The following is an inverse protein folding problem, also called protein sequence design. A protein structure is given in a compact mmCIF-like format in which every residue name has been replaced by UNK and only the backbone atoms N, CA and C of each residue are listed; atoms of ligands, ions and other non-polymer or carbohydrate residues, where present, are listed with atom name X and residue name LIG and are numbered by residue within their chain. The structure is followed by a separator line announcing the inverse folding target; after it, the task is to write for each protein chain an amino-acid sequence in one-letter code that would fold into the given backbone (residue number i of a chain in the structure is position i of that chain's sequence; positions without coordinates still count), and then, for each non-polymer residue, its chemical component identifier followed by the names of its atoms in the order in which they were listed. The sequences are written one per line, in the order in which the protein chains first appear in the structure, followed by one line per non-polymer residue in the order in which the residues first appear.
data_IF_700836978116
#
_entry.id   IF_700836978116
#
_cell.length_a   1.000
_cell.length_b   1.000
_cell.length_c   1.000
_cell.angle_alpha   90.00
_cell.angle_beta   90.00
_cell.angle_gamma   90.00
#
_symmetry.space_group_name_H-M   'P 1'
#
loop_
_entity.id
_entity.type
_entity.pdbx_description
1 polymer ?
#
# COMPACT_ATOMS: atom_id res chain seq x y z
N UNK A 1 4.15 25.54 11.95
CA UNK A 1 2.45 24.66 11.84
C UNK A 1 2.37 24.01 12.78
N UNK A 2 0.90 24.67 13.53
CA UNK A 2 0.02 23.87 13.88
C UNK A 2 -0.66 22.20 13.12
N UNK A 3 -0.27 21.34 13.35
CA UNK A 3 -1.15 20.04 12.52
C UNK A 3 -2.18 20.01 13.52
N UNK A 4 -3.20 20.07 12.40
CA UNK A 4 -4.87 20.21 12.90
C UNK A 4 -5.72 18.68 12.62
N UNK A 5 -5.53 18.75 14.03
CA UNK A 5 -6.54 16.92 14.43
C UNK A 5 -7.78 17.34 13.53
N UNK A 6 -8.59 16.15 12.75
CA UNK A 6 -10.03 16.42 12.39
C UNK A 6 -10.41 14.92 12.84
N UNK A 7 -11.54 14.73 13.28
CA UNK A 7 -11.83 13.65 13.28
C UNK A 7 -13.09 13.53 12.38
N UNK A 8 -13.46 12.58 11.71
CA UNK A 8 -14.73 11.67 11.22
C UNK A 8 -15.56 10.83 11.39
N UNK A 9 -16.33 10.65 12.34
CA UNK A 9 -17.24 9.38 12.01
C UNK A 9 -18.01 9.05 11.35
N UNK A 10 -18.48 7.98 10.88
CA UNK A 10 -19.48 7.47 9.82
C UNK A 10 -20.22 6.53 10.56
N UNK A 11 -21.42 6.18 10.39
CA UNK A 11 -22.48 5.33 10.67
C UNK A 11 -22.44 4.59 9.02
N UNK A 12 -21.90 3.07 8.90
CA UNK A 12 -22.37 2.42 8.10
C UNK A 12 -22.40 0.90 7.42
N UNK A 13 -23.03 0.45 6.52
CA UNK A 13 -23.42 -0.78 7.19
C UNK A 13 -22.27 -1.51 6.87
N UNK A 14 -20.95 -1.26 5.92
CA UNK A 14 -19.63 -2.03 5.32
C UNK A 14 -18.86 -0.69 5.63
N UNK A 15 -18.04 -1.09 6.51
CA UNK A 15 -16.85 -0.34 6.75
C UNK A 15 -15.77 -0.12 6.00
N UNK A 16 -15.33 -0.94 5.33
CA UNK A 16 -14.86 -0.93 4.03
C UNK A 16 -15.13 0.04 2.86
N UNK A 17 -16.47 -0.15 2.78
CA UNK A 17 -17.25 1.05 1.57
C UNK A 17 -17.05 2.48 2.29
N UNK A 18 -17.12 2.47 3.49
CA UNK A 18 -17.34 4.06 4.35
C UNK A 18 -15.51 4.39 4.46
N UNK A 19 -14.35 3.56 4.33
CA UNK A 19 -13.12 4.31 4.54
C UNK A 19 -12.95 4.64 2.61
N UNK A 20 -13.39 3.33 1.54
CA UNK A 20 -13.07 3.98 0.40
C UNK A 20 -13.67 5.52 -0.27
N UNK A 21 -14.68 5.67 0.53
CA UNK A 21 -15.37 6.74 -0.37
C UNK A 21 -15.44 7.78 0.39
N UNK A 22 -14.45 7.53 1.92
CA UNK A 22 -13.84 8.72 2.63
C UNK A 22 -12.68 8.93 1.85
N UNK A 23 -11.77 8.36 1.72
CA UNK A 23 -10.66 8.24 0.78
C UNK A 23 -10.56 9.27 0.00
N UNK A 24 -11.55 8.89 -1.08
CA UNK A 24 -11.78 9.41 -2.51
C UNK A 24 -12.27 10.52 -2.10
N UNK A 25 -13.55 11.03 -1.51
CA UNK A 25 -14.35 12.75 -1.04
C UNK A 25 -13.14 13.50 -0.35
N UNK A 26 -12.13 12.68 0.67
CA UNK A 26 -11.53 13.72 1.05
C UNK A 26 -9.88 13.74 0.31
N UNK A 27 -9.74 13.01 -0.80
CA UNK A 27 -8.57 12.74 -1.53
C UNK A 27 -7.46 12.68 -0.72
N UNK A 28 -7.84 11.81 0.07
CA UNK A 28 -6.44 10.88 1.26
C UNK A 28 -5.33 10.30 0.58
N UNK A 29 -4.03 11.16 0.64
CA UNK A 29 -3.06 10.34 -0.20
C UNK A 29 -2.41 9.07 0.43
N UNK A 30 -2.65 9.04 1.43
CA UNK A 30 -1.63 8.04 2.66
C UNK A 30 -2.51 7.93 3.68
N UNK A 31 -3.33 6.63 3.75
CA UNK A 31 -4.01 5.58 4.85
C UNK A 31 -3.03 4.74 5.70
N UNK A 32 -3.00 5.01 6.98
CA UNK A 32 -2.56 4.09 7.79
C UNK A 32 -3.81 3.47 8.71
N UNK A 33 -3.69 1.85 8.59
CA UNK A 33 -4.69 0.87 9.13
C UNK A 33 -4.01 -0.02 10.05
N UNK A 34 -4.67 -0.66 11.09
CA UNK A 34 -4.36 -2.02 12.00
C UNK A 34 -4.12 -2.72 10.70
N UNK A 35 -3.40 -3.75 10.97
CA UNK A 35 -2.64 -4.69 9.85
C UNK A 35 -3.98 -6.02 9.86
N UNK A 36 -4.46 -6.23 11.42
CA UNK A 36 -5.26 -7.08 11.38
C UNK A 36 -6.89 -7.20 11.08
N UNK A 37 -6.68 -5.65 10.50
CA UNK A 37 -7.90 -5.31 9.62
C UNK A 37 -8.23 -5.79 8.36
N UNK A 38 -6.53 -4.87 8.09
CA UNK A 38 -6.14 -5.13 6.59
C UNK A 38 -5.68 -6.57 6.09
N UNK A 39 -4.93 -7.09 6.46
CA UNK A 39 -4.95 -8.39 6.37
C UNK A 39 -6.21 -9.68 5.76
N UNK A 40 -7.22 -9.22 6.82
CA UNK A 40 -8.65 -9.55 5.98
C UNK A 40 -9.33 -8.84 5.20
N UNK A 41 -9.31 -7.33 4.77
CA UNK A 41 -9.90 -6.85 4.20
C UNK A 41 -8.99 -6.71 3.05
N UNK A 42 -9.52 -7.57 1.83
CA UNK A 42 -9.03 -7.66 0.68
C UNK A 42 -9.41 -6.54 -0.69
N UNK A 43 -10.67 -6.23 -0.15
CA UNK A 43 -11.47 -4.98 -0.90
C UNK A 43 -11.02 -4.09 -0.54
N UNK A 44 -10.61 -3.39 0.59
CA UNK A 44 -10.28 -2.07 0.90
C UNK A 44 -8.56 -2.19 -0.01
N UNK A 45 -7.64 -3.40 0.14
CA UNK A 45 -6.48 -2.71 -0.97
C UNK A 45 -6.91 -2.87 -2.17
N UNK A 46 -6.99 -3.55 -2.57
CA UNK A 46 -8.09 -3.48 -3.87
C UNK A 46 -8.26 -2.55 -4.68
N UNK A 47 -9.12 -1.96 -3.87
CA UNK A 47 -9.65 -0.91 -4.32
C UNK A 47 -9.35 0.93 -3.79
N UNK A 48 -8.69 1.13 -2.93
CA UNK A 48 -7.76 2.07 -2.29
C UNK A 48 -7.18 2.87 -3.67
N UNK A 49 -7.24 3.71 -3.76
CA UNK A 49 -6.27 5.06 -4.69
C UNK A 49 -5.03 5.24 -3.95
N UNK A 50 -4.88 5.21 -2.55
CA UNK A 50 -4.19 5.66 -1.89
C UNK A 50 -3.42 5.02 -1.58
N UNK A 51 -1.82 5.31 -0.82
CA UNK A 51 -0.99 4.56 -0.20
C UNK A 51 -1.48 3.98 0.67
N UNK A 52 -1.03 2.56 0.97
CA UNK A 52 -1.31 2.17 2.49
C UNK A 52 -0.52 1.56 3.82
N UNK A 53 -0.49 2.10 4.63
CA UNK A 53 0.60 1.65 5.73
C UNK A 53 0.02 0.89 6.71
N UNK A 54 0.26 -0.27 6.67
CA UNK A 54 -1.05 -1.38 7.71
C UNK A 54 0.07 -1.41 9.08
N UNK A 55 -0.15 -1.34 10.01
CA UNK A 55 0.42 -1.48 11.36
C UNK A 55 0.34 -2.64 12.21
N UNK A 56 1.15 -3.18 12.62
CA UNK A 56 1.05 -4.19 13.59
C UNK A 56 2.15 -3.44 15.12
N UNK A 57 1.58 -2.71 16.05
CA UNK A 57 2.39 -2.82 17.05
C UNK A 57 3.12 -3.56 17.68
N UNK A 58 4.11 -3.11 17.74
CA UNK A 58 5.25 -4.06 19.05
C UNK A 58 4.60 -3.29 20.50
N UNK A 59 4.79 -4.09 21.67
CA UNK A 59 5.03 -3.77 23.24
C UNK A 59 5.45 -2.78 23.56
N UNK A 60 7.16 -2.73 22.59
CA UNK A 60 7.41 -1.53 23.06
C UNK A 60 8.31 -0.47 21.94
N UNK A 61 6.91 -0.03 21.30
CA UNK A 61 7.01 1.10 20.42
C UNK A 61 8.01 2.17 19.97
N UNK A 62 7.72 2.62 21.87
CA UNK A 62 8.87 3.94 21.75
C UNK A 62 10.35 2.83 21.77
N UNK A 63 11.10 2.56 22.38
CA UNK A 63 11.94 1.94 21.89
C UNK A 63 11.98 1.03 20.81
N UNK A 64 11.43 0.87 20.05
CA UNK A 64 11.39 0.41 18.44
C UNK A 64 11.82 1.11 17.66
N UNK A 65 10.79 2.47 17.69
CA UNK A 65 11.45 3.67 16.89
C UNK A 65 13.15 3.74 16.60
N UNK A 66 14.00 3.64 17.52
CA UNK A 66 15.29 3.89 17.67
C UNK A 66 16.41 3.08 16.54
N UNK A 67 15.56 2.08 15.99
CA UNK A 67 16.51 1.19 15.09
C UNK A 67 15.39 0.68 14.04
N UNK A 68 15.83 1.30 12.90
CA UNK A 68 14.39 1.12 11.54
C UNK A 68 15.07 0.18 10.86
N UNK A 69 14.36 -1.55 10.39
CA UNK A 69 14.71 -2.26 9.45
C UNK A 69 13.76 -2.98 8.42
N UNK A 70 14.44 -2.45 7.27
CA UNK A 70 13.96 -2.29 6.21
C UNK A 70 14.38 -3.41 5.39
N UNK A 71 13.21 -4.46 4.86
CA UNK A 71 13.12 -5.55 4.30
C UNK A 71 12.87 -5.22 2.71
N UNK A 72 14.13 -5.13 2.01
CA UNK A 72 13.85 -4.48 0.58
C UNK A 72 14.37 -5.66 -0.44
N UNK A 73 13.40 -5.35 -1.45
CA UNK A 73 13.57 -6.10 -2.71
C UNK A 73 13.22 -5.76 -3.99
N UNK A 74 13.52 -4.14 -4.47
CA UNK A 74 13.48 -3.19 -5.66
C UNK A 74 12.07 -3.26 -6.06
N UNK A 75 10.91 -3.44 -5.71
CA UNK A 75 9.44 -3.00 -5.55
C UNK A 75 9.52 -1.90 -4.92
N UNK A 76 8.56 -0.85 -6.03
CA UNK A 76 7.96 0.47 -5.80
C UNK A 76 7.03 0.47 -4.32
N UNK A 77 6.59 -0.90 -3.38
CA UNK A 77 6.51 -1.22 -2.25
C UNK A 77 7.05 -0.68 -1.11
N UNK A 78 8.67 -1.31 -1.58
CA UNK A 78 10.30 -0.82 -0.82
C UNK A 78 10.90 -0.53 -0.95
N UNK A 79 10.61 0.66 -2.06
CA UNK A 79 11.28 2.40 -2.17
C UNK A 79 10.39 3.31 -1.37
N UNK A 80 8.92 2.84 -1.40
CA UNK A 80 8.32 3.69 -0.81
C UNK A 80 8.44 3.70 1.01
N UNK A 81 8.84 2.69 1.46
CA UNK A 81 9.39 2.39 2.82
C UNK A 81 10.50 2.15 3.23
N UNK A 82 11.47 2.82 2.38
CA UNK A 82 12.89 3.42 2.48
C UNK A 82 12.54 4.86 2.53
N UNK A 83 11.89 5.09 2.24
CA UNK A 83 11.71 7.19 2.08
C UNK A 83 10.54 7.32 3.55
N UNK A 84 9.25 6.58 3.70
CA UNK A 84 9.16 6.61 4.76
C UNK A 84 10.15 6.16 6.43
N UNK A 85 10.82 5.17 6.03
CA UNK A 85 12.43 5.29 7.07
C UNK A 85 12.82 6.32 6.90
N UNK A 86 13.95 6.94 5.79
CA UNK A 86 14.27 8.02 5.85
C UNK A 86 13.51 9.35 6.78
N UNK A 87 12.48 9.56 6.46
CA UNK A 87 11.73 10.63 6.94
C UNK A 87 11.16 10.44 8.55
N UNK A 88 11.29 8.75 8.85
CA UNK A 88 11.15 8.68 10.37
C UNK A 88 12.37 8.70 10.97
N UNK A 89 13.75 8.32 10.41
CA UNK A 89 15.03 8.67 10.48
C UNK A 89 15.57 10.27 10.95
N UNK A 90 15.33 10.84 9.94
CA UNK A 90 15.22 12.32 10.70
C UNK A 90 14.21 13.19 11.49
N UNK A 91 13.56 12.55 12.08
CA UNK A 91 12.80 12.87 12.80
C UNK A 91 12.97 12.29 14.40
N UNK A 92 13.22 10.77 14.35
CA UNK A 92 13.28 10.54 15.74
C UNK A 92 14.71 9.82 16.12
N UNK A 93 15.47 10.45 15.23
CA UNK A 93 17.15 10.26 15.18
C UNK A 93 17.43 8.77 15.05
N UNK A 94 16.47 7.97 14.07
CA UNK A 94 16.71 6.35 14.46
C UNK A 94 17.85 6.25 13.42
N UNK A 95 18.22 4.72 14.01
CA UNK A 95 19.27 4.04 12.69
C UNK A 95 18.67 3.51 11.57
N UNK A 96 18.95 4.00 10.23
CA UNK A 96 18.43 2.45 9.68
C UNK A 96 19.05 0.89 9.00
N UNK A 97 18.64 0.07 9.00
CA UNK A 97 19.52 -1.05 8.62
C UNK A 97 18.38 -1.59 7.30
N UNK A 98 19.06 -1.87 6.22
CA UNK A 98 18.39 -2.44 4.50
C UNK A 98 18.82 -3.68 5.13
N UNK A 99 17.80 -4.87 4.77
CA UNK A 99 18.08 -6.61 4.85
C UNK A 99 17.79 -6.92 3.35
N UNK A 100 18.45 -7.40 2.80
CA UNK A 100 18.60 -8.32 1.72
C UNK A 100 18.30 -9.71 1.73
N UNK A 101 16.78 -10.12 1.49
CA UNK A 101 16.48 -11.79 0.98
C UNK A 101 17.09 -12.12 -0.33
N UNK A 102 18.62 -12.77 -0.24
CA UNK A 102 18.53 -13.69 -1.59
C UNK A 102 18.06 -14.60 -2.20
N UNK A 103 17.46 -14.36 -3.44
CA UNK A 103 16.49 -15.58 -3.78
C UNK A 103 16.99 -15.53 -5.33
N UNK A 104 17.58 -14.38 -5.73
CA UNK A 104 17.51 -14.48 -7.49
C UNK A 104 18.92 -14.00 -8.07
N UNK A 105 19.33 -13.52 -9.28
CA UNK A 105 20.62 -14.61 -9.85
C UNK A 105 21.66 -13.07 -9.48
N UNK A 106 22.73 -13.53 -9.35
CA UNK A 106 23.74 -11.90 -9.51
C UNK A 106 23.35 -10.88 -9.90
N UNK A 107 23.23 -11.44 -11.13
CA UNK A 107 22.80 -9.56 -11.84
C UNK A 107 21.60 -8.91 -11.24
N UNK A 108 20.97 -9.51 -11.04
CA UNK A 108 19.35 -8.79 -10.06
C UNK A 108 20.03 -8.25 -8.89
N UNK A 109 20.51 -9.12 -8.04
CA UNK A 109 21.40 -8.21 -6.88
C UNK A 109 22.18 -7.07 -7.18
N UNK A 110 22.89 -6.97 -8.19
CA UNK A 110 23.78 -5.59 -8.64
C UNK A 110 22.45 -4.61 -8.72
N UNK A 111 21.68 -5.39 -9.44
CA UNK A 111 20.64 -3.99 -9.79
C UNK A 111 19.61 -3.05 -8.34
N UNK A 112 19.83 -4.66 -7.43
CA UNK A 112 18.77 -4.14 -5.82
C UNK A 112 19.75 -3.25 -5.72
N UNK A 113 21.25 -3.51 -5.41
CA UNK A 113 21.87 -2.64 -4.80
C UNK A 113 22.36 -1.18 -5.19
N UNK A 114 22.00 -1.29 -6.68
CA UNK A 114 22.28 0.35 -7.80
C UNK A 114 21.33 1.03 -7.45
N UNK A 115 19.39 0.13 -7.29
CA UNK A 115 17.99 1.07 -6.97
C UNK A 115 18.64 1.51 -5.33
N UNK A 116 18.82 0.76 -4.62
CA UNK A 116 19.20 1.62 -2.76
C UNK A 116 20.24 2.44 -3.18
N UNK A 117 21.04 2.65 -3.73
CA UNK A 117 22.02 3.63 -3.75
C UNK A 117 21.08 4.71 -4.53
N UNK A 118 20.67 4.64 -5.82
CA UNK A 118 19.78 5.68 -6.45
C UNK A 118 19.08 6.40 -5.33
N UNK A 119 18.46 5.47 -4.78
CA UNK A 119 17.69 6.20 -3.38
C UNK A 119 17.67 6.73 -2.29
N UNK A 120 19.39 6.37 -2.12
CA UNK A 120 19.88 6.64 -0.76
C UNK A 120 20.89 8.27 -1.30
N UNK A 121 20.98 8.17 -2.62
CA UNK A 121 21.36 9.83 -3.08
C UNK A 121 20.39 11.00 -3.16
N UNK A 122 19.09 10.33 -3.63
CA UNK A 122 18.30 11.37 -3.72
C UNK A 122 17.81 12.03 -2.16
N UNK A 123 17.31 10.60 -1.18
CA UNK A 123 17.23 11.19 -0.04
C UNK A 123 18.57 12.01 1.24
N UNK A 124 19.80 12.17 0.13
CA UNK A 124 20.87 12.46 0.95
C UNK A 124 21.58 11.61 1.61
N UNK A 125 21.23 10.45 2.02
CA UNK A 125 21.85 9.37 2.79
C UNK A 125 22.96 9.01 2.74
N UNK A 126 24.19 9.52 3.13
CA UNK A 126 25.97 9.55 2.80
C UNK A 126 26.01 7.89 2.70
N UNK A 127 25.40 7.01 4.10
CA UNK A 127 25.95 5.62 4.65
C UNK A 127 24.69 5.18 5.24
N UNK A 128 24.46 3.65 5.01
CA UNK A 128 23.32 3.25 5.55
C UNK A 128 24.27 2.04 5.67
N UNK A 129 23.29 0.82 6.84
CA UNK A 129 23.87 -0.68 7.21
C UNK A 129 23.09 -1.34 5.81
N UNK A 130 24.20 -2.27 5.09
CA UNK A 130 22.89 -2.86 4.29
C UNK A 130 23.58 -4.47 4.01
N UNK A 131 22.08 -5.30 4.98
CA UNK A 131 22.59 -7.41 5.05
C UNK A 131 22.26 -7.74 4.16
N UNK A 132 23.21 -8.91 3.47
CA UNK A 132 22.71 -9.65 2.89
C UNK A 132 22.11 -10.91 3.32
N UNK A 133 21.07 -11.52 3.45
CA UNK A 133 20.51 -12.98 4.13
C UNK A 133 20.27 -13.74 2.80
N UNK A 134 21.46 -15.04 2.99
CA UNK A 134 21.19 -15.93 2.83
C UNK A 134 20.00 -17.23 3.12
N UNK A 135 19.32 -18.02 2.31
CA UNK A 135 19.06 -19.03 2.74
C UNK A 135 20.36 -20.38 2.90
N UNK A 136 20.01 -20.64 4.41
CA UNK A 136 21.47 -22.00 4.89
C UNK A 136 20.68 -22.98 3.96
N UNK A 137 19.80 -23.61 3.40
CA UNK A 137 19.62 -24.54 2.00
C UNK A 137 19.15 -24.14 1.60
N UNK A 138 19.08 -24.75 0.37
CA UNK A 138 17.82 -24.52 -1.12
C UNK A 138 16.43 -24.86 -0.78
N UNK A 139 16.00 -25.64 0.29
CA UNK A 139 14.39 -25.98 0.46
C UNK A 139 14.58 -24.51 1.59
N UNK A 140 14.68 -23.97 2.17
CA UNK A 140 14.53 -23.24 3.16
C UNK A 140 14.09 -21.59 2.79
N UNK A 141 13.06 -21.44 3.75
CA UNK A 141 12.03 -20.35 3.09
C UNK A 141 12.76 -18.88 3.80
N UNK A 142 13.64 -18.80 2.95
CA UNK A 142 14.11 -17.02 3.40
C UNK A 142 13.15 -16.38 3.96
N UNK A 143 12.25 -16.35 4.17
CA UNK A 143 11.21 -15.44 5.36
C UNK A 143 12.13 -16.40 6.88
N UNK A 144 12.38 -17.48 6.97
CA UNK A 144 12.67 -17.58 8.52
C UNK A 144 14.17 -17.20 8.75
N UNK A 145 15.05 -16.90 7.82
CA UNK A 145 16.52 -16.35 8.10
C UNK A 145 15.89 -14.93 8.15
N UNK A 146 15.57 -13.94 7.49
CA UNK A 146 14.67 -12.77 7.71
C UNK A 146 14.68 -12.57 8.84
N UNK A 147 13.35 -13.43 9.78
CA UNK A 147 13.16 -13.04 11.03
C UNK A 147 14.75 -12.88 11.54
N UNK A 148 14.90 -14.07 11.78
CA UNK A 148 16.32 -14.66 12.90
C UNK A 148 17.23 -13.19 12.27
N UNK A 149 17.32 -12.70 11.29
CA UNK A 149 18.32 -11.54 10.89
C UNK A 149 17.79 -10.01 12.08
N UNK A 150 16.34 -10.08 11.83
CA UNK A 150 15.78 -8.40 12.29
C UNK A 150 15.34 -9.03 14.16
N UNK A 151 15.55 -10.31 13.87
CA UNK A 151 15.70 -10.42 15.89
C UNK A 151 17.53 -9.98 16.69
N UNK A 152 18.04 -9.93 15.59
CA UNK A 152 19.63 -9.48 16.24
C UNK A 152 19.22 -8.45 16.65
N UNK A 153 18.60 -7.43 16.60
CA UNK A 153 18.29 -6.49 17.26
C UNK A 153 16.88 -6.69 18.19
N UNK A 154 17.51 -6.44 19.63
CA UNK A 154 16.44 -6.89 20.84
C UNK A 154 15.02 -5.48 20.63
N UNK A 155 14.99 -4.45 19.66
CA UNK A 155 13.96 -3.06 19.58
C UNK A 155 14.59 -2.87 18.05
N UNK A 156 12.79 -2.82 17.08
CA UNK A 156 13.05 -2.10 16.00
C UNK A 156 11.69 -2.08 15.53
N UNK A 157 11.42 -1.30 14.61
CA UNK A 157 10.44 -1.39 13.69
C UNK A 157 11.17 -2.33 12.28
N UNK A 158 10.19 -3.31 11.90
CA UNK A 158 10.10 -3.90 10.34
C UNK A 158 9.30 -3.10 9.56
N UNK A 159 9.80 -2.78 8.46
CA UNK A 159 9.29 -2.44 7.09
C UNK A 159 9.60 -2.92 6.07
N UNK A 160 8.45 -3.61 5.99
CA UNK A 160 8.24 -4.72 4.51
C UNK A 160 7.11 -4.04 3.10
N UNK A 161 7.74 -3.89 2.26
CA UNK A 161 7.01 -3.75 1.18
C UNK A 161 6.15 -4.78 0.62
N UNK A 162 4.63 -4.83 0.20
CA UNK A 162 3.46 -5.58 -0.05
C UNK A 162 3.12 -5.10 -1.05
N UNK A 163 2.17 -5.92 -1.96
CA UNK A 163 1.50 -5.52 -2.91
C UNK A 163 0.45 -6.23 -2.88
N UNK A 164 -0.45 -6.80 -3.36
CA UNK A 164 -1.64 -7.45 -3.19
C UNK A 164 -1.58 -8.83 -3.67
N UNK A 165 -1.82 -9.71 -3.86
CA UNK A 165 -2.03 -10.86 -4.70
C UNK A 165 -3.59 -11.51 -5.31
N UNK A 166 -3.78 -12.31 -6.33
CA UNK A 166 -5.02 -12.63 -6.74
C UNK A 166 -5.85 -13.34 -5.56
N UNK A 167 -5.41 -14.26 -4.81
CA UNK A 167 -6.30 -15.30 -4.04
C UNK A 167 -6.01 -14.41 -2.47
N UNK A 168 -4.76 -13.59 -1.93
CA UNK A 168 -5.01 -12.98 -0.39
C UNK A 168 -4.68 -11.44 -0.52
N UNK A 169 -4.74 -10.93 0.55
CA UNK A 169 -4.31 -9.35 0.52
C UNK A 169 -2.73 -9.16 0.50
N UNK A 170 -2.28 -10.00 0.67
CA UNK A 170 -0.81 -10.29 0.62
C UNK A 170 0.27 -11.22 0.58
N UNK A 171 0.89 -11.35 0.25
CA UNK A 171 2.33 -12.43 -0.21
C UNK A 171 2.47 -13.17 0.80
N UNK A 172 2.44 -14.62 1.06
CA UNK A 172 2.69 -15.78 2.22
C UNK A 172 3.58 -15.41 2.93
N UNK A 173 4.61 -15.00 2.25
CA UNK A 173 6.16 -14.79 2.70
C UNK A 173 5.73 -13.20 3.58
N UNK A 174 5.03 -12.15 2.86
CA UNK A 174 4.75 -11.10 3.59
C UNK A 174 3.81 -11.56 5.39
N UNK A 175 2.70 -11.87 5.16
CA UNK A 175 1.56 -13.18 6.08
C UNK A 175 2.89 -13.16 7.12
N UNK A 176 3.45 -14.39 7.12
CA UNK A 176 4.43 -15.13 7.41
C UNK A 176 5.62 -14.12 8.62
N UNK A 177 6.72 -13.87 7.74
CA UNK A 177 6.95 -12.33 8.00
C UNK A 177 6.20 -11.08 9.58
N UNK A 178 5.05 -10.54 9.18
CA UNK A 178 4.17 -9.98 10.11
C UNK A 178 3.51 -10.39 11.25
N UNK A 179 3.42 -11.60 10.91
CA UNK A 179 2.89 -12.47 11.64
C UNK A 179 3.61 -13.15 12.93
N UNK A 180 4.80 -13.47 12.02
CA UNK A 180 5.72 -14.19 13.53
C UNK A 180 6.77 -13.42 13.87
N UNK A 181 6.86 -11.93 13.52
CA UNK A 181 7.40 -10.84 13.93
C UNK A 181 7.22 -10.47 15.33
N UNK A 182 7.96 -10.19 16.84
CA UNK A 182 7.70 -9.80 17.71
C UNK A 182 7.62 -8.17 17.99
N UNK A 183 7.86 -7.75 16.75
CA UNK A 183 8.59 -6.33 16.81
C UNK A 183 7.50 -5.53 16.10
N UNK A 184 7.55 -4.38 15.98
CA UNK A 184 6.86 -3.22 15.61
C UNK A 184 6.71 -3.72 13.74
N UNK A 185 5.78 -3.86 13.21
CA UNK A 185 5.82 -3.94 11.89
C UNK A 185 5.20 -3.16 11.20
N UNK A 186 5.28 -2.78 10.17
CA UNK A 186 5.08 -1.69 9.12
C UNK A 186 4.65 -2.41 7.62
N UNK A 187 3.74 -1.93 7.07
CA UNK A 187 3.47 -2.98 5.90
C UNK A 187 3.02 -1.55 4.89
N UNK A 188 3.76 -1.48 3.82
CA UNK A 188 3.83 -0.87 3.00
C UNK A 188 3.20 -1.18 1.26
N UNK A 189 2.36 -0.41 1.26
CA UNK A 189 1.49 -0.51 -0.02
C UNK A 189 1.29 1.20 -1.02
N UNK A 190 2.58 1.14 -2.01
CA UNK A 190 2.73 1.97 -2.70
C UNK A 190 1.82 2.02 -3.76
N UNK A 191 0.08 2.54 -4.33
CA UNK A 191 -0.65 2.75 -5.22
C UNK A 191 0.17 3.42 -6.41
N UNK A 192 -0.62 2.66 -7.61
CA UNK A 192 -0.24 3.41 -8.70
C UNK A 192 -0.49 4.96 -9.09
N UNK A 193 -1.96 5.04 -8.31
CA UNK A 193 -2.61 5.97 -8.56
C UNK A 193 -2.86 6.75 -7.19
N UNK A 194 -1.81 6.89 -5.96
CA UNK A 194 -1.12 7.69 -5.31
C UNK A 194 -1.27 8.92 -5.39
N UNK A 195 -0.11 8.75 -6.95
CA UNK A 195 0.40 9.94 -7.73
C UNK A 195 -0.09 10.65 -8.55
N UNK A 196 -1.10 10.29 -8.99
CA UNK A 196 -2.02 10.43 -9.90
C UNK A 196 -3.01 11.29 -9.01
N UNK A 197 -2.62 12.67 -9.03
CA UNK A 197 -3.09 13.80 -8.17
C UNK A 197 -4.80 13.89 -9.27
N UNK A 198 -5.98 13.45 -9.48
CA UNK A 198 -7.36 13.59 -9.60
C UNK A 198 -8.09 15.10 -9.19
N UNK A 199 -7.23 15.76 -8.73
CA UNK A 199 -7.56 17.38 -9.07
C UNK A 199 -7.14 17.57 -9.77
N UNK A 200 -5.20 17.82 -10.60
CA UNK A 200 -4.61 18.55 -11.23
C UNK A 200 -5.26 17.79 -12.69
N UNK A 201 -5.24 16.43 -12.87
CA UNK A 201 -5.46 15.90 -14.06
C UNK A 201 -7.12 16.16 -14.45
N UNK A 202 -7.72 15.97 -13.54
CA UNK A 202 -9.51 15.76 -13.49
C UNK A 202 -9.71 17.34 -13.98
N UNK A 203 -9.15 18.63 -13.23
CA UNK A 203 -9.44 20.35 -13.39
C UNK A 203 -9.39 20.49 -14.24
N UNK A 204 -7.41 19.67 -14.64
CA UNK A 204 -6.73 20.89 -16.24
C UNK A 204 -7.67 20.05 -17.25
N UNK A 205 -8.40 18.49 -17.60
CA UNK A 205 -9.05 18.09 -18.47
C UNK A 205 -10.76 18.58 -18.52
N UNK A 206 -11.04 18.96 -17.23
CA UNK A 206 -12.15 19.74 -17.50
C UNK A 206 -12.29 20.92 -17.75
N UNK A 207 -11.41 21.76 -17.09
CA UNK A 207 -10.93 23.26 -18.53
C UNK A 207 -11.16 22.67 -19.50
N UNK A 208 -10.12 21.72 -20.14
CA UNK A 208 -10.14 21.80 -21.48
C UNK A 208 -11.36 21.20 -22.36
N UNK A 209 -12.09 20.28 -21.68
CA UNK A 209 -13.44 19.71 -21.73
C UNK A 209 -14.27 20.68 -21.82
N UNK A 210 -14.30 22.30 -21.10
CA UNK A 210 -15.16 22.85 -20.66
C UNK A 210 -15.20 24.14 -22.17
N UNK A 211 -13.58 24.35 -22.10
CA UNK A 211 -13.48 25.09 -23.10
C UNK A 211 -14.06 24.62 -24.81
N UNK A 212 -13.88 23.50 -24.89
CA UNK A 212 -13.97 22.49 -26.24
C UNK A 212 -15.49 22.49 -26.13
N UNK A 213 -16.56 23.23 -26.79
CA UNK A 213 -18.20 23.26 -26.61
C UNK A 213 -18.78 21.94 -27.35
N UNK A 214 -17.77 20.70 -28.23
CA UNK A 214 -17.98 20.18 -28.81
C UNK A 214 -18.09 19.26 -27.88
N UNK A 215 -16.77 18.78 -27.13
CA UNK A 215 -16.26 17.47 -25.82
C UNK A 215 -17.17 17.87 -25.11
N UNK A 216 -17.34 18.88 -24.45
CA UNK A 216 -18.53 19.23 -23.48
C UNK A 216 -19.85 18.23 -23.24
N UNK A 217 -20.39 18.69 -25.14
CA UNK A 217 -21.57 18.22 -25.06
C UNK A 217 -21.48 16.90 -25.39
N UNK A 218 -20.57 16.18 -25.67
CA UNK A 218 -20.74 14.86 -25.77
C UNK A 218 -20.57 14.30 -24.09
N UNK A 219 -19.80 14.91 -23.56
CA UNK A 219 -19.63 14.58 -22.06
C UNK A 219 -21.11 14.42 -21.68
N UNK A 220 -22.11 15.42 -21.59
CA UNK A 220 -23.33 15.53 -21.21
C UNK A 220 -24.91 14.78 -21.93
N UNK A 221 -24.21 14.77 -22.93
CA UNK A 221 -24.95 13.56 -23.60
C UNK A 221 -24.66 12.29 -23.33
N UNK A 222 -23.31 11.93 -23.07
CA UNK A 222 -23.33 9.89 -22.65
C UNK A 222 -23.54 10.33 -20.96
N UNK A 223 -23.53 11.30 -20.07
CA UNK A 223 -23.96 11.53 -18.50
C UNK A 223 -25.72 11.24 -18.96
N UNK A 224 -26.37 11.71 -19.63
CA UNK A 224 -27.44 12.03 -19.65
C UNK A 224 -28.15 10.51 -20.27
N UNK A 225 -26.96 9.30 -20.98
CA UNK A 225 -27.37 8.27 -21.52
C UNK A 225 -27.62 7.19 -20.63
N UNK A 226 -25.91 7.57 -19.62
CA UNK A 226 -25.81 6.58 -18.44
C UNK A 226 -26.96 6.91 -17.42
N UNK A 227 -27.72 8.07 -17.35
CA UNK A 227 -28.85 8.11 -16.48
C UNK A 227 -29.91 7.52 -16.64
N UNK A 228 -30.18 7.58 -17.96
CA UNK A 228 -31.22 7.14 -18.93
C UNK A 228 -31.37 5.53 -18.92
N UNK A 229 -30.31 5.13 -18.48
CA UNK A 229 -30.11 3.29 -18.60
C UNK A 229 -30.19 3.23 -17.07
N UNK A 230 -29.38 3.77 -15.97
CA UNK A 230 -29.72 3.63 -14.98
C UNK A 230 -31.25 3.43 -14.33
N UNK A 231 -32.25 4.53 -14.96
CA UNK A 231 -33.64 4.67 -15.19
C UNK A 231 -34.13 3.69 -15.26
N UNK A 232 -33.92 2.83 -16.61
CA UNK A 232 -34.60 1.76 -17.00
C UNK A 232 -34.16 0.31 -16.82
N UNK A 233 -33.58 0.05 -15.17
CA UNK A 233 -33.99 -1.08 -14.64
C UNK A 233 -34.89 -1.22 -13.73
N UNK A 234 -36.14 -1.90 -14.57
CA UNK A 234 -37.09 -2.82 -13.64
C UNK A 234 -36.81 -3.50 -13.04
N UNK A 235 -37.03 -3.67 -11.45
CA UNK A 235 -36.87 -4.84 -10.93
C UNK A 235 -38.16 -5.70 -11.37
N UNK A 236 -37.14 -6.72 -12.04
CA UNK A 236 -38.09 -8.04 -13.03
C UNK A 236 -38.48 -8.67 -11.73
N UNK A 237 -39.87 -9.46 -11.59
CA UNK A 237 -40.55 -10.04 -10.40
C UNK A 237 -40.41 -11.43 -10.96
N UNK A 238 -39.99 -12.59 -9.86
CA UNK A 238 -39.42 -13.55 -9.75
C UNK A 238 -39.88 -15.07 -10.23
N UNK A 239 -40.99 -14.84 -10.85
CA UNK A 239 -42.02 -15.88 -11.49
C UNK A 239 -41.73 -15.98 -13.03
N UNK A 240 -41.16 -15.51 -14.14
CA UNK A 240 -40.36 -15.74 -15.58
C UNK A 240 -39.85 -16.44 -15.77
N UNK A 241 -38.73 -17.30 -14.32
CA UNK A 241 -37.95 -18.05 -14.72
C UNK A 241 -38.21 -19.18 -15.10
N UNK A 242 -39.53 -19.95 -15.15
CA UNK A 242 -40.02 -21.39 -14.57
C UNK A 242 -40.38 -21.50 -16.50
N UNK A 243 -40.06 -21.07 -17.28
CA UNK A 243 -40.69 -21.47 -18.75
C UNK A 243 -39.65 -20.85 -19.69
N UNK A 244 -38.66 -20.71 -19.20
CA UNK A 244 -37.27 -20.74 -20.27
C UNK A 244 -36.50 -21.67 -20.03
N UNK A 245 -36.75 -22.28 -19.24
CA UNK A 245 -35.14 -23.76 -18.93
C UNK A 245 -35.81 -25.40 -19.49
N UNK A 246 -37.10 -25.10 -20.68
CA UNK A 246 -37.07 -25.65 -21.51
C UNK A 246 -37.93 -25.33 -23.01
N UNK A 247 -36.63 -24.84 -23.63
CA UNK A 247 -36.46 -25.40 -25.03
C UNK A 247 -35.29 -24.92 -25.46
#
# INVERSE_FOLDING_TARGET
HSIRHRYLVRLSHDPTEAILATAEEQEIDTMIVDFSFLRNNRRLLSLSTCDIIGVKLGKNFGKDMSNLIISYDKGRHSDLGLEIASAMSKQYNSKIRIVRGVTQSPETEVEIVGRINEIMFDLGIKKMQFEKVYPETKNMLVSSELLKNFNQTKTGVVILGAGNQSDTAFSPKTLNLATKSKKTVFIIRNHRFSEFHTRSFWNLLTHIIKENKYLYRIYIEILGFVYLIKSKEKIGRYDEDYFESRF
#
